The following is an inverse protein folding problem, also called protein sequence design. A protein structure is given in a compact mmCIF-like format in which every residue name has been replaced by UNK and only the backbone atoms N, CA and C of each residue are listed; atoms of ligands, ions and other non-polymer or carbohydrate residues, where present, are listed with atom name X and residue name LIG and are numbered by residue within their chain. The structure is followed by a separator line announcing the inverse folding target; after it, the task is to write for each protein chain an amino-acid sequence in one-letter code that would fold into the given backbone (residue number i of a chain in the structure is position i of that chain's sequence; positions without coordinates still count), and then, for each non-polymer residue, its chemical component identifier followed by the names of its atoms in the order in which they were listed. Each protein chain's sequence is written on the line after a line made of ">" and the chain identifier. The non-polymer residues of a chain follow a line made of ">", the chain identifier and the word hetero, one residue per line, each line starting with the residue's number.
data_IF_543504787383
#
_entry.id   IF_543504787383
#
_cell.length_a   1.000
_cell.length_b   1.000
_cell.length_c   1.000
_cell.angle_alpha   90.00
_cell.angle_beta   90.00
_cell.angle_gamma   90.00
#
_symmetry.space_group_name_H-M   'P 1'
#
loop_
_entity.id
_entity.type
_entity.pdbx_description
1 polymer ?
#
# COMPACT_ATOMS: atom_id res chain seq x y z
N UNK A 1 -29.36 19.13 7.62
CA UNK A 1 -27.95 20.06 8.56
C UNK A 1 -27.74 18.74 9.22
N UNK A 2 -26.64 17.90 9.07
CA UNK A 2 -26.03 16.92 9.81
C UNK A 2 -25.71 17.73 11.28
N UNK A 3 -26.23 16.60 12.39
CA UNK A 3 -26.42 17.07 13.55
C UNK A 3 -24.58 16.94 14.20
N UNK A 4 -23.65 18.18 14.62
CA UNK A 4 -22.83 17.58 14.81
C UNK A 4 -22.03 16.41 15.38
N UNK A 5 -23.08 15.80 16.56
CA UNK A 5 -22.61 14.95 17.00
C UNK A 5 -22.82 13.94 16.22
N UNK A 6 -23.72 13.54 15.42
CA UNK A 6 -23.98 12.25 14.45
C UNK A 6 -22.66 12.15 13.57
N UNK A 7 -22.37 13.67 13.05
CA UNK A 7 -21.00 13.52 12.21
C UNK A 7 -19.93 13.24 12.91
N UNK A 8 -19.43 12.96 14.30
CA UNK A 8 -18.71 12.70 15.19
C UNK A 8 -18.75 11.22 15.62
N UNK A 9 -20.00 10.61 15.55
CA UNK A 9 -20.24 9.45 15.90
C UNK A 9 -20.04 8.63 14.65
N UNK A 10 -20.45 9.23 13.46
CA UNK A 10 -20.34 8.23 12.17
C UNK A 10 -18.15 8.18 11.84
N UNK A 11 -17.82 9.58 11.92
CA UNK A 11 -16.42 9.25 11.90
C UNK A 11 -15.55 8.14 13.01
N UNK A 12 -16.23 8.68 14.18
CA UNK A 12 -15.99 7.20 15.45
C UNK A 12 -15.50 6.10 15.06
N UNK A 13 -16.76 5.50 14.60
CA UNK A 13 -17.09 3.95 14.08
C UNK A 13 -16.66 3.82 12.88
N UNK A 14 -16.24 4.84 11.85
CA UNK A 14 -15.40 4.14 10.96
C UNK A 14 -13.78 4.26 11.10
N UNK A 15 -13.46 4.93 11.90
CA UNK A 15 -11.85 5.29 12.83
C UNK A 15 -11.88 3.23 13.15
N UNK A 16 -13.14 2.78 14.37
CA UNK A 16 -12.46 1.73 14.53
C UNK A 16 -13.13 0.40 13.87
N UNK A 17 -13.52 0.33 12.60
CA UNK A 17 -13.72 -0.31 11.92
C UNK A 17 -12.34 -0.53 10.70
N UNK A 18 -11.86 0.48 11.01
CA UNK A 18 -10.44 0.37 9.58
C UNK A 18 -9.07 0.11 10.78
N UNK A 19 -9.41 -0.35 11.85
CA UNK A 19 -8.12 -0.64 12.33
C UNK A 19 -8.32 -2.01 12.42
N UNK A 20 -9.32 -2.86 12.46
CA UNK A 20 -9.80 -4.80 12.41
C UNK A 20 -9.28 -5.19 10.80
N UNK A 21 -8.89 -4.02 10.03
CA UNK A 21 -8.20 -4.58 8.47
C UNK A 21 -6.83 -4.95 8.74
N UNK A 22 -5.99 -4.94 9.38
CA UNK A 22 -5.16 -4.54 9.19
C UNK A 22 -3.92 -5.90 10.01
N UNK A 23 -4.83 -7.24 10.67
CA UNK A 23 -4.13 -8.68 10.85
C UNK A 23 -5.18 -9.55 10.04
N UNK A 24 -6.43 -9.24 9.48
CA UNK A 24 -7.40 -10.23 8.45
C UNK A 24 -6.62 -9.91 7.12
N UNK A 25 -5.85 -9.13 6.58
CA UNK A 25 -5.28 -9.28 5.07
C UNK A 25 -4.12 -10.19 4.94
N UNK A 26 -3.67 -10.19 6.16
CA UNK A 26 -2.41 -10.89 6.61
C UNK A 26 -2.58 -12.31 6.88
N UNK A 27 -3.68 -12.68 7.52
CA UNK A 27 -4.05 -13.96 7.72
C UNK A 27 -4.49 -14.86 6.68
N UNK A 28 -5.12 -13.98 5.93
CA UNK A 28 -5.74 -14.77 4.67
C UNK A 28 -4.79 -15.24 3.72
N UNK A 29 -3.44 -14.56 3.47
CA UNK A 29 -2.60 -14.69 2.46
C UNK A 29 -1.57 -15.85 2.95
N UNK A 30 -1.40 -15.46 4.80
CA UNK A 30 -1.15 -16.78 5.12
C UNK A 30 -1.65 -18.10 5.34
N UNK A 31 -3.12 -18.01 5.57
CA UNK A 31 -3.71 -19.78 4.90
C UNK A 31 -3.67 -20.19 3.62
N UNK A 32 -3.40 -19.05 2.64
CA UNK A 32 -3.70 -19.45 1.48
C UNK A 32 -2.49 -20.50 1.23
N UNK A 33 -0.77 -20.58 1.90
CA UNK A 33 0.23 -20.67 0.98
C UNK A 33 0.12 -22.26 2.18
N UNK A 34 -0.40 -22.44 3.28
CA UNK A 34 -0.53 -23.79 3.77
C UNK A 34 -1.43 -24.57 3.18
N UNK A 35 -2.40 -24.44 2.55
CA UNK A 35 -3.36 -25.56 1.50
C UNK A 35 -2.57 -26.10 0.35
N UNK A 36 -1.49 -26.36 0.26
CA UNK A 36 -0.74 -26.90 -1.50
C UNK A 36 -1.89 -26.40 -2.24
N UNK A 37 -2.46 -24.76 -2.88
CA UNK A 37 -3.07 -24.77 -3.72
C UNK A 37 -2.98 -23.97 -4.48
N UNK A 38 -2.91 -24.12 -5.98
CA UNK A 38 -2.54 -23.31 -7.47
C UNK A 38 -1.93 -21.51 -6.64
N UNK A 39 -3.02 -20.98 -5.92
CA UNK A 39 -3.52 -19.97 -5.73
C UNK A 39 -2.52 -19.20 -5.23
N UNK A 40 -0.88 -20.23 -4.18
CA UNK A 40 -0.01 -19.90 -3.58
C UNK A 40 1.30 -19.00 -4.66
N UNK A 41 0.96 -20.14 -5.82
CA UNK A 41 1.71 -19.44 -6.85
C UNK A 41 1.70 -18.02 -7.82
N UNK A 42 -0.04 -17.76 -7.75
CA UNK A 42 -0.16 -16.60 -7.97
C UNK A 42 0.18 -15.08 -7.27
N UNK A 43 0.02 -15.64 -5.93
CA UNK A 43 0.52 -14.89 -4.50
C UNK A 43 1.99 -14.45 -4.88
N UNK A 44 2.95 -15.01 -4.89
CA UNK A 44 3.92 -14.61 -5.03
C UNK A 44 4.37 -13.93 -6.15
N UNK A 45 4.05 -13.84 -6.97
CA UNK A 45 3.73 -13.28 -8.64
C UNK A 45 2.91 -11.40 -7.82
N UNK A 46 1.82 -11.79 -7.35
CA UNK A 46 1.68 -10.09 -6.56
C UNK A 46 2.61 -9.89 -5.88
N UNK A 47 3.22 -10.62 -4.71
CA UNK A 47 3.88 -10.21 -3.71
C UNK A 47 5.17 -9.42 -4.51
N UNK A 48 5.69 -9.82 -5.97
CA UNK A 48 6.74 -9.46 -6.96
C UNK A 48 6.18 -8.02 -7.87
N UNK A 49 5.03 -7.91 -7.97
CA UNK A 49 4.33 -6.75 -8.30
C UNK A 49 4.25 -5.28 -7.80
N UNK A 50 3.70 -5.85 -6.44
CA UNK A 50 3.12 -4.58 -5.35
C UNK A 50 4.99 -4.21 -5.13
N UNK A 51 6.00 -5.07 -4.67
CA UNK A 51 7.22 -4.94 -4.59
C UNK A 51 7.84 -4.01 -5.60
N UNK A 52 7.58 -4.34 -7.04
CA UNK A 52 7.94 -3.24 -8.55
C UNK A 52 7.75 -2.06 -7.89
N UNK A 53 6.54 -1.48 -7.74
CA UNK A 53 5.89 -0.42 -7.48
C UNK A 53 6.92 0.82 -6.52
N UNK A 54 7.15 0.10 -5.55
CA UNK A 54 8.38 1.45 -4.76
C UNK A 54 9.54 1.21 -5.29
N UNK A 55 10.05 0.27 -6.00
CA UNK A 55 11.18 0.33 -6.80
C UNK A 55 11.42 1.23 -8.11
N UNK A 56 10.01 1.02 -8.77
CA UNK A 56 9.84 2.48 -9.93
C UNK A 56 9.84 3.62 -9.32
N UNK A 57 9.31 4.15 -8.40
CA UNK A 57 9.32 5.53 -7.65
C UNK A 57 10.29 5.95 -6.97
N UNK A 58 11.34 4.85 -6.31
CA UNK A 58 12.81 5.20 -6.39
C UNK A 58 14.36 5.85 -7.52
N UNK A 59 14.07 4.95 -8.20
CA UNK A 59 14.58 5.08 -9.69
C UNK A 59 14.10 6.46 -10.14
N UNK A 60 12.66 6.79 -10.67
CA UNK A 60 12.35 7.93 -10.60
C UNK A 60 12.70 9.16 -10.25
N UNK A 61 12.54 9.00 -8.71
CA UNK A 61 12.79 10.18 -7.97
C UNK A 61 14.47 10.60 -7.99
N UNK A 62 15.07 9.48 -7.89
CA UNK A 62 16.76 9.58 -8.61
C UNK A 62 17.03 10.06 -9.75
N UNK A 63 16.54 9.75 -10.50
CA UNK A 63 16.76 10.33 -12.07
C UNK A 63 16.23 11.81 -12.05
N UNK A 64 15.07 12.14 -11.59
CA UNK A 64 14.50 14.05 -11.35
C UNK A 64 15.74 14.61 -10.62
N UNK A 65 16.35 14.39 -9.41
CA UNK A 65 17.21 14.62 -8.88
C UNK A 65 18.24 14.84 -9.51
N UNK A 66 19.24 13.96 -10.32
CA UNK A 66 20.16 14.01 -10.96
C UNK A 66 19.96 14.99 -12.10
N UNK A 67 19.07 15.00 -13.04
CA UNK A 67 18.51 15.63 -14.00
C UNK A 67 18.71 17.01 -13.56
N UNK A 68 18.03 17.39 -12.57
CA UNK A 68 18.28 18.37 -11.88
C UNK A 68 19.62 19.26 -11.18
N UNK A 69 20.69 18.52 -10.63
CA UNK A 69 21.83 18.91 -10.27
C UNK A 69 22.48 19.32 -11.52
N UNK A 70 22.06 18.52 -12.77
CA UNK A 70 22.88 18.61 -14.05
C UNK A 70 22.66 19.80 -14.79
N UNK A 71 21.06 20.35 -14.24
CA UNK A 71 20.48 21.39 -15.20
C UNK A 71 21.49 22.88 -14.24
N UNK A 72 21.95 22.69 -12.78
CA UNK A 72 21.52 23.64 -11.82
C UNK A 72 23.47 23.65 -12.38
N UNK A 73 23.95 22.76 -12.46
CA UNK A 73 25.43 22.90 -12.97
C UNK A 73 26.04 23.11 -14.00
N UNK A 74 24.70 23.91 -15.21
CA UNK A 74 24.91 23.90 -16.34
C UNK A 74 24.74 25.41 -16.59
N UNK A 75 24.19 25.88 -15.42
CA UNK A 75 24.32 27.35 -14.89
C UNK A 75 25.87 28.12 -14.56
#
# INVERSE_FOLDING_TARGET
>A
MINRTLFILIFALSYVASYAQCSMCRAVAESSQNGGSSIANGLNTGILYLMLFPYMLLVFALIRIYFKEKQQNKI
#
